data_IF_863851799758
#
_entry.id   IF_863851799758
#
_cell.length_a   1.000
_cell.length_b   1.000
_cell.length_c   1.000
_cell.angle_alpha   90.00
_cell.angle_beta   90.00
_cell.angle_gamma   90.00
#
_symmetry.space_group_name_H-M   'P 1'
#
loop_
_entity.id
_entity.type
_entity.pdbx_description
1 polymer ?
#
# COMPACT_ATOMS: atom_id res chain seq x y z
N UNK A 1 17.96 11.09 3.67
CA UNK A 1 17.10 10.84 4.55
C UNK A 1 16.22 10.56 3.81
N UNK A 2 15.45 9.26 4.64
CA UNK A 2 13.94 9.00 3.69
C UNK A 2 13.03 9.74 4.07
N UNK A 3 11.79 9.97 3.51
CA UNK A 3 10.55 10.65 3.22
C UNK A 3 9.53 9.28 3.61
N UNK A 4 8.84 9.46 4.31
CA UNK A 4 7.91 8.39 4.61
C UNK A 4 6.19 8.61 3.93
N UNK A 5 6.10 7.97 2.98
CA UNK A 5 5.22 8.37 2.14
C UNK A 5 3.77 8.30 2.47
N UNK A 6 3.64 7.02 3.13
CA UNK A 6 2.46 5.97 3.96
C UNK A 6 2.62 5.50 4.95
N UNK A 7 1.48 5.35 6.22
CA UNK A 7 1.67 4.39 7.37
C UNK A 7 0.13 3.96 6.55
N UNK A 8 -0.09 2.77 7.35
CA UNK A 8 -0.90 1.95 7.46
C UNK A 8 -1.23 1.19 8.90
N UNK A 9 -2.34 1.41 9.45
CA UNK A 9 -2.38 0.05 10.53
C UNK A 9 -3.66 -1.30 10.30
N UNK A 10 -2.37 -2.47 10.69
CA UNK A 10 -3.35 -3.61 9.88
C UNK A 10 -3.77 -4.07 11.20
N UNK A 11 -4.51 -5.39 10.90
CA UNK A 11 -5.36 -6.85 11.70
C UNK A 11 -3.85 -6.90 12.70
N UNK A 12 -4.27 -7.96 13.66
CA UNK A 12 -2.82 -8.62 14.40
C UNK A 12 -1.56 -7.45 14.94
N UNK A 13 -2.11 -5.97 15.26
CA UNK A 13 -1.26 -5.07 15.69
C UNK A 13 -0.16 -5.17 14.96
N UNK A 14 -0.24 -5.23 13.56
CA UNK A 14 0.86 -4.79 12.49
C UNK A 14 0.46 -3.52 11.13
N UNK A 15 1.66 -2.87 11.39
CA UNK A 15 1.88 -1.48 11.06
C UNK A 15 2.38 -1.95 8.97
N UNK A 16 2.19 -1.20 8.42
CA UNK A 16 2.78 -0.97 6.96
C UNK A 16 3.23 0.10 6.82
N UNK A 17 4.36 0.36 6.33
CA UNK A 17 4.71 1.68 6.17
C UNK A 17 5.69 1.65 4.35
N UNK A 18 5.23 3.02 4.11
CA UNK A 18 5.95 3.01 2.50
C UNK A 18 6.98 4.47 2.96
N UNK A 19 8.43 4.29 2.90
CA UNK A 19 9.63 5.06 2.86
C UNK A 19 9.94 5.08 1.34
N UNK A 20 10.55 6.15 0.80
CA UNK A 20 11.24 6.90 0.03
C UNK A 20 12.26 7.08 0.44
N UNK A 21 13.38 6.85 -0.55
CA UNK A 21 14.46 7.43 -0.55
C UNK A 21 15.44 7.39 -1.98
N UNK A 22 16.50 8.62 -2.24
CA UNK A 22 17.01 9.27 -3.25
C UNK A 22 17.18 7.96 -4.01
N UNK A 23 17.40 6.97 -3.64
CA UNK A 23 17.94 5.60 -4.11
C UNK A 23 16.98 4.44 -4.61
N UNK A 24 15.50 4.19 -3.47
CA UNK A 24 15.10 3.41 -3.48
C UNK A 24 13.26 3.67 -3.03
N UNK A 25 12.69 3.03 -3.07
CA UNK A 25 11.63 3.04 -2.05
C UNK A 25 11.50 1.87 -1.77
N UNK A 26 11.23 1.48 -0.27
CA UNK A 26 10.43 0.21 0.54
C UNK A 26 8.96 0.47 0.94
N UNK A 27 8.67 -1.09 0.98
CA UNK A 27 7.36 -1.15 2.27
C UNK A 27 7.61 -2.49 2.93
N UNK A 28 7.48 -1.67 4.25
CA UNK A 28 7.76 -2.72 5.33
C UNK A 28 7.14 -2.55 6.14
N UNK A 29 7.14 -4.08 6.54
CA UNK A 29 6.15 -4.54 7.88
C UNK A 29 6.49 -4.75 8.93
N UNK A 30 5.69 -3.74 10.11
CA UNK A 30 6.02 -4.39 11.43
C UNK A 30 4.65 -5.02 12.37
N UNK A 31 5.72 -5.28 13.24
CA UNK A 31 4.34 -5.87 14.25
C UNK A 31 4.82 -5.25 15.66
N UNK A 32 3.94 -4.66 16.46
CA UNK A 32 4.18 -4.26 17.64
C UNK A 32 3.93 -5.00 18.65
N UNK A 33 5.09 -4.94 19.59
CA UNK A 33 5.08 -5.63 20.49
C UNK A 33 3.94 -5.51 21.78
N UNK A 34 3.67 -6.22 22.85
CA UNK A 34 2.46 -5.91 23.61
C UNK A 34 2.83 -4.10 24.57
N UNK A 35 4.06 -3.99 24.31
CA UNK A 35 4.56 -2.75 24.80
C UNK A 35 4.88 -1.68 24.26
N UNK A 36 3.90 -2.08 22.81
CA UNK A 36 3.70 -1.16 21.85
C UNK A 36 4.86 -0.42 20.91
N UNK A 37 6.01 -1.41 21.08
CA UNK A 37 7.33 -1.51 20.27
C UNK A 37 7.22 -1.72 19.27
N UNK A 38 7.58 -0.84 17.76
CA UNK A 38 7.74 -1.30 16.45
C UNK A 38 8.79 -2.46 16.23
N UNK A 39 8.74 -3.77 15.72
CA UNK A 39 9.40 -4.60 15.03
C UNK A 39 9.47 -4.87 13.74
N UNK A 40 10.22 -4.37 13.09
CA UNK A 40 10.15 -5.11 11.83
C UNK A 40 10.70 -6.31 11.78
N UNK A 41 9.23 -7.01 10.65
CA UNK A 41 9.04 -8.29 10.37
C UNK A 41 9.65 -8.53 8.79
N UNK A 42 9.22 -7.52 7.80
CA UNK A 42 9.13 -7.95 6.63
C UNK A 42 9.63 -6.81 5.91
N UNK A 43 10.50 -6.59 4.61
CA UNK A 43 10.52 -5.67 3.68
C UNK A 43 10.11 -6.56 2.36
N UNK A 44 8.70 -5.58 1.92
CA UNK A 44 8.16 -5.76 0.67
C UNK A 44 8.76 -6.01 -1.07
N UNK A 45 8.79 -6.93 -1.48
CA UNK A 45 9.53 -6.68 -2.80
C UNK A 45 9.03 -5.59 -4.05
N UNK A 46 10.15 -4.85 -4.29
CA UNK A 46 9.35 -3.42 -4.64
C UNK A 46 8.68 -3.24 -6.17
N UNK A 47 7.67 -2.13 -5.91
CA UNK A 47 6.85 -2.00 -6.54
C UNK A 47 7.35 -1.34 -8.05
N UNK A 48 8.92 -0.92 -8.25
CA UNK A 48 9.66 -0.86 -9.30
C UNK A 48 9.14 0.77 -8.93
N UNK A 49 8.30 1.56 -8.66
CA UNK A 49 7.78 2.55 -8.25
C UNK A 49 7.64 3.70 -7.23
N UNK A 50 7.25 4.99 -7.06
CA UNK A 50 6.90 5.35 -5.37
C UNK A 50 5.25 4.98 -5.39
N UNK A 51 5.42 4.26 -3.65
CA UNK A 51 3.86 3.93 -3.27
C UNK A 51 3.45 5.37 -2.30
N UNK A 52 2.86 5.59 -2.67
CA UNK A 52 2.06 7.00 -2.32
C UNK A 52 0.78 6.79 -1.21
N UNK A 53 0.14 5.24 -0.96
CA UNK A 53 -1.06 5.11 -0.12
C UNK A 53 -0.41 3.93 -0.50
N UNK A 54 -0.81 3.42 1.11
CA UNK A 54 -1.28 2.03 1.13
C UNK A 54 -3.23 1.58 2.18
N UNK A 55 -3.59 0.22 1.36
CA UNK A 55 -4.43 0.02 1.62
C UNK A 55 -4.94 -1.17 1.98
N UNK A 56 -5.40 -1.83 3.25
CA UNK A 56 -5.80 -3.01 4.00
C UNK A 56 -6.46 -4.14 2.55
N UNK A 57 -6.53 -5.67 2.54
CA UNK A 57 -7.79 -6.04 1.88
C UNK A 57 -8.71 -7.15 2.62
N UNK A 58 -9.99 -6.05 2.88
CA UNK A 58 -11.11 -6.56 4.01
C UNK A 58 -11.16 -8.32 3.14
N UNK A 59 -11.41 -9.18 4.00
CA UNK A 59 -11.22 -10.53 3.35
C UNK A 59 -10.18 -11.21 3.13
N UNK A 60 -9.31 -10.39 3.21
CA UNK A 60 -8.23 -11.61 2.99
C UNK A 60 -6.83 -10.49 3.61
N UNK A 61 -6.55 -11.41 4.49
CA UNK A 61 -5.50 -10.60 6.38
C UNK A 61 -4.27 -10.81 5.42
N UNK A 62 -3.17 -11.25 4.46
CA UNK A 62 -2.14 -11.05 3.46
C UNK A 62 -2.07 -10.22 3.18
N UNK A 63 -2.94 -9.97 2.26
CA UNK A 63 -3.29 -8.90 1.09
C UNK A 63 -2.96 -7.56 1.33
N UNK A 64 -1.98 -6.67 0.56
CA UNK A 64 -1.57 -5.39 0.94
C UNK A 64 -1.83 -4.58 -0.22
N UNK A 65 -2.14 -3.42 -0.28
CA UNK A 65 -2.65 -2.85 -2.12
C UNK A 65 -2.10 -1.52 -1.42
N UNK A 66 -0.73 -1.26 -2.73
CA UNK A 66 -0.02 0.18 -2.48
C UNK A 66 -0.43 0.94 -3.78
N UNK A 67 -0.82 2.10 -3.67
CA UNK A 67 -0.93 3.25 -5.19
C UNK A 67 0.29 3.87 -5.33
N UNK A 68 0.70 3.29 -6.64
CA UNK A 68 2.07 3.99 -7.21
C UNK A 68 1.75 5.46 -7.79
N UNK A 69 2.91 6.26 -7.29
CA UNK A 69 2.72 7.21 -8.45
C UNK A 69 2.59 7.43 -9.70
N UNK A 70 3.19 6.55 -10.39
CA UNK A 70 2.21 6.72 -11.84
C UNK A 70 0.82 6.41 -12.29
N UNK A 71 0.56 6.84 -13.53
CA UNK A 71 -0.61 6.74 -13.91
C UNK A 71 -1.29 5.95 -13.53
N UNK A 72 -2.04 6.12 -12.27
CA UNK A 72 -3.27 5.49 -11.63
C UNK A 72 -3.22 3.61 -11.30
N UNK A 73 -1.86 3.31 -11.46
CA UNK A 73 -1.52 1.62 -11.42
C UNK A 73 -1.24 1.43 -9.68
N UNK A 74 -1.66 0.15 -9.30
CA UNK A 74 -1.76 -0.15 -7.59
C UNK A 74 -1.10 -1.58 -8.13
N UNK A 75 -0.11 -1.55 -7.04
CA UNK A 75 0.84 -3.05 -6.71
C UNK A 75 -0.08 -3.91 -5.38
N UNK A 76 -0.31 -4.93 -5.76
CA UNK A 76 -0.79 -6.05 -4.82
C UNK A 76 0.09 -6.97 -4.15
N UNK A 77 0.37 -6.51 -3.12
CA UNK A 77 1.35 -8.01 -2.54
C UNK A 77 1.13 -9.05 -1.85
N UNK A 78 1.49 -9.94 -1.35
CA UNK A 78 1.71 -10.72 0.00
C UNK A 78 2.09 -10.80 1.16
N UNK A 79 1.82 -9.89 2.10
CA UNK A 79 2.08 -9.66 3.04
C UNK A 79 2.81 -11.19 4.18
N UNK A 80 2.45 -11.79 4.13
CA UNK A 80 3.09 -13.61 4.95
C UNK A 80 4.74 -13.51 4.22
N UNK A 81 4.92 -13.72 2.55
CA UNK A 81 5.64 -14.21 1.66
C UNK A 81 6.40 -13.01 1.70
N UNK A 82 6.23 -11.33 1.15
CA UNK A 82 6.70 -10.28 1.12
C UNK A 82 6.91 -10.07 -0.78
N UNK A 83 6.16 -11.41 -1.37
CA UNK A 83 5.98 -11.17 -2.73
C UNK A 83 5.47 -10.17 -3.12
N UNK A 84 6.03 -9.11 -4.26
CA UNK A 84 5.08 -8.57 -5.12
C UNK A 84 3.63 -9.50 -6.10
N UNK A 85 3.13 -9.98 -6.07
CA UNK A 85 1.92 -10.66 -6.52
C UNK A 85 1.15 -9.99 -8.25
N UNK A 86 1.37 -8.64 -7.81
CA UNK A 86 0.54 -8.05 -9.20
C UNK A 86 0.91 -6.54 -9.24
N UNK A 87 1.41 -6.25 -10.20
CA UNK A 87 0.50 -4.47 -10.81
C UNK A 87 -0.09 -4.19 -11.66
N UNK A 88 -0.96 -3.35 -11.46
CA UNK A 88 -2.41 -3.36 -11.94
C UNK A 88 -2.24 -2.21 -12.69
N UNK A 89 -2.17 -1.54 -13.95
CA UNK A 89 -2.19 -0.09 -14.65
C UNK A 89 -4.34 -0.68 -14.31
N UNK A 90 -4.58 0.76 -13.94
CA UNK A 90 -6.02 1.07 -13.94
C UNK A 90 -6.50 1.66 -15.12
N UNK A 91 -5.22 2.40 -16.25
CA UNK A 91 -5.81 3.26 -16.79
C UNK A 91 -6.11 4.19 -16.84
N UNK A 92 -6.14 5.13 -14.87
CA UNK A 92 -6.51 6.21 -14.88
C UNK A 92 -5.49 7.12 -15.19
N UNK A 93 -5.48 7.96 -15.79
CA UNK A 93 -4.97 9.26 -15.93
C UNK A 93 -4.62 10.40 -14.96
N UNK A 94 -5.63 10.24 -14.28
CA UNK A 94 -5.48 11.32 -12.81
C UNK A 94 -4.29 11.05 -11.69
N UNK A 95 -3.52 11.94 -11.75
CA UNK A 95 -2.40 11.65 -10.67
C UNK A 95 -3.21 12.29 -9.35
N UNK A 96 -2.68 11.07 -8.30
CA UNK A 96 -3.47 11.56 -7.05
C UNK A 96 -4.84 10.75 -6.88
N UNK A 97 -5.19 9.42 -7.79
CA UNK A 97 -6.21 8.66 -7.39
C UNK A 97 -5.59 7.22 -6.58
N UNK A 98 -5.87 7.38 -5.50
CA UNK A 98 -4.85 6.20 -4.58
C UNK A 98 -6.56 5.46 -4.32
N UNK A 99 -5.80 3.67 -4.08
CA UNK A 99 -6.66 3.13 -3.58
C UNK A 99 -6.97 3.30 -1.73
N UNK A 100 -8.04 3.38 -1.11
CA UNK A 100 -8.45 3.92 0.28
C UNK A 100 -8.70 2.15 0.65
N UNK A 101 -9.27 1.37 0.18
CA UNK A 101 -9.46 -0.11 0.91
C UNK A 101 -9.89 -0.63 -0.46
N UNK A 102 -9.53 -2.32 -0.25
CA UNK A 102 -9.41 -3.58 -1.13
C UNK A 102 -10.62 -4.37 -0.39
N UNK A 103 -11.60 -4.87 -1.46
CA UNK A 103 -12.40 -6.34 -0.28
C UNK A 103 -11.83 -7.64 -1.63
N UNK A 104 -11.91 -8.94 -1.14
CA UNK A 104 -11.76 -9.78 -1.32
C UNK A 104 -12.94 -10.61 -1.13
N UNK A 105 -13.84 -11.26 -1.93
CA UNK A 105 -14.69 -12.17 -2.00
C UNK A 105 -14.85 -13.25 -3.04
N UNK A 106 -14.64 -14.52 -2.63
CA UNK A 106 -14.14 -15.51 -3.17
C UNK A 106 -13.19 -15.47 -4.28
N UNK A 107 -13.10 -15.07 -5.75
CA UNK A 107 -12.08 -15.13 -6.96
C UNK A 107 -11.90 -13.59 -7.27
N UNK A 108 -13.23 -12.27 -6.34
CA UNK A 108 -12.65 -10.94 -6.96
C UNK A 108 -12.07 -10.57 -6.03
N UNK A 109 -11.09 -9.45 -6.65
CA UNK A 109 -10.81 -8.14 -6.07
C UNK A 109 -11.58 -6.98 -6.33
N UNK A 110 -12.18 -6.53 -5.28
CA UNK A 110 -12.91 -4.95 -5.42
C UNK A 110 -11.87 -4.03 -5.12
N UNK A 111 -11.83 -2.70 -5.67
CA UNK A 111 -11.15 -1.71 -4.99
C UNK A 111 -11.62 -0.26 -5.08
N UNK A 112 -11.87 0.42 -3.94
CA UNK A 112 -12.63 1.24 -3.63
C UNK A 112 -11.19 2.64 -3.64
N UNK A 113 -11.52 3.80 -5.06
CA UNK A 113 -10.86 4.69 -5.20
C UNK A 113 -10.83 6.10 -4.76
N UNK A 114 -10.26 6.25 -4.44
CA UNK A 114 -10.48 8.08 -4.56
C UNK A 114 -9.59 9.20 -4.80
N UNK A 115 -9.95 9.96 -5.54
CA UNK A 115 -8.92 11.20 -6.14
C UNK A 115 -8.78 12.00 -4.84
N UNK A 116 -7.01 12.57 -4.81
CA UNK A 116 -7.31 13.51 -4.05
C UNK A 116 -7.20 14.82 -4.29
N UNK A 117 -6.96 14.86 -5.41
CA UNK A 117 -7.32 16.63 -5.77
C UNK A 117 -8.64 17.00 -6.15
N UNK A 118 -9.66 16.55 -5.90
CA UNK A 118 -11.02 17.22 -6.18
C UNK A 118 -11.59 17.82 -5.36
N UNK A 119 -11.45 18.69 -4.12
CA UNK A 119 -11.57 19.45 -3.27
C UNK A 119 -10.57 21.09 -3.77
N UNK A 120 -10.57 21.33 -4.90
CA UNK A 120 -10.40 23.03 -4.50
C UNK A 120 -10.52 23.43 -6.12
N UNK A 121 -12.09 23.45 -6.39
CA UNK A 121 -12.22 24.61 -7.01
C UNK A 121 -13.24 25.70 -6.66
N UNK A 122 -12.49 27.06 -5.79
CA UNK A 122 -13.05 27.94 -5.71
C UNK A 122 -12.89 28.95 -6.52
#
# INVERSE_FOLDING_TARGET
AGQVQAVLGLSGRRVACSVDTASRQTVDLFSLSERGRPVRTLSLDSAGQSVQALAAVEGETDALIGSTAAAGSIALWNMRTGQLLRRISLGLYNPGTVCLRGYSHHVRLSVLLVCRWTLCKS
#
